data_IF_068306639753
#
_entry.id   IF_068306639753
#
_cell.length_a   1.000
_cell.length_b   1.000
_cell.length_c   1.000
_cell.angle_alpha   90.00
_cell.angle_beta   90.00
_cell.angle_gamma   90.00
#
_symmetry.space_group_name_H-M   'P 1'
#
loop_
_entity.id
_entity.type
_entity.pdbx_description
1 polymer ?
#
# COMPACT_ATOMS: atom_id res chain seq x y z
N UNK A 1 -2.58 36.22 11.82
CA UNK A 1 -2.32 36.37 10.73
C UNK A 1 -2.17 34.61 10.34
N UNK A 2 -2.62 34.12 9.73
CA UNK A 2 -2.88 32.69 8.94
C UNK A 2 -1.83 32.63 8.10
N UNK A 3 -0.78 31.63 8.59
CA UNK A 3 -0.14 30.85 7.85
C UNK A 3 -0.50 29.59 6.88
N UNK A 4 -0.63 29.77 5.33
CA UNK A 4 -1.04 28.61 5.37
C UNK A 4 -0.99 26.91 5.80
N UNK A 5 -1.72 26.63 5.76
CA UNK A 5 -1.88 24.98 6.51
C UNK A 5 -0.27 23.85 5.76
N UNK A 6 -0.43 24.35 4.30
CA UNK A 6 0.88 23.76 3.64
C UNK A 6 2.29 23.94 3.70
N UNK A 7 2.34 25.00 4.19
CA UNK A 7 3.74 25.63 5.13
C UNK A 7 4.20 24.91 6.41
N UNK A 8 2.91 24.22 7.26
CA UNK A 8 3.22 23.29 8.32
C UNK A 8 3.55 22.31 7.95
N UNK A 9 3.34 21.50 6.88
CA UNK A 9 3.84 19.70 6.34
C UNK A 9 5.46 20.14 6.09
N UNK A 10 4.97 20.79 5.30
CA UNK A 10 6.75 21.43 4.43
C UNK A 10 7.92 21.37 5.75
N UNK A 11 7.55 22.50 6.49
CA UNK A 11 8.15 22.64 7.99
C UNK A 11 8.38 21.37 8.64
N UNK A 12 7.49 20.09 8.87
CA UNK A 12 7.63 18.99 9.45
C UNK A 12 8.12 17.66 8.73
N UNK A 13 8.59 18.18 7.56
CA UNK A 13 9.14 17.32 6.60
C UNK A 13 10.45 17.83 6.51
N UNK A 14 10.68 18.97 6.32
CA UNK A 14 12.21 19.54 6.50
C UNK A 14 12.90 19.15 8.21
N UNK A 15 12.70 18.98 9.38
CA UNK A 15 12.96 18.90 10.67
C UNK A 15 13.82 17.56 10.36
N UNK A 16 13.06 16.65 9.69
CA UNK A 16 13.59 15.65 9.85
C UNK A 16 14.86 15.47 8.41
N UNK A 17 14.93 16.46 7.96
CA UNK A 17 16.03 16.72 6.73
C UNK A 17 17.55 17.26 7.61
N UNK A 18 17.38 18.08 8.98
CA UNK A 18 18.22 18.88 9.37
C UNK A 18 19.09 18.27 10.70
N UNK A 19 18.58 16.73 11.19
CA UNK A 19 19.35 16.69 12.21
C UNK A 19 20.43 15.81 11.58
N UNK A 20 22.09 16.35 11.61
CA UNK A 20 23.31 15.63 11.10
C UNK A 20 23.32 15.64 12.75
N UNK A 21 24.31 14.50 13.04
CA UNK A 21 24.93 14.24 14.35
C UNK A 21 26.47 14.54 14.50
N UNK A 22 26.86 15.35 15.44
CA UNK A 22 28.04 15.40 15.31
C UNK A 22 29.62 14.66 14.91
N UNK A 23 30.57 14.97 13.86
CA UNK A 23 31.47 14.17 12.99
C UNK A 23 31.98 12.83 14.29
N UNK A 24 32.07 11.51 13.81
CA UNK A 24 32.91 11.04 14.20
C UNK A 24 34.15 10.38 13.54
N UNK A 25 35.46 10.58 13.91
CA UNK A 25 36.23 10.29 12.14
C UNK A 25 36.94 8.96 12.26
N UNK A 26 37.03 8.41 10.96
CA UNK A 26 37.46 7.39 10.16
C UNK A 26 36.52 6.10 10.55
N UNK A 27 35.12 6.11 9.15
CA UNK A 27 34.86 5.31 8.43
C UNK A 27 34.30 6.41 6.98
N UNK A 28 35.16 5.99 5.88
CA UNK A 28 34.38 6.19 4.77
C UNK A 28 33.38 5.62 3.95
N UNK A 29 32.27 5.43 4.70
CA UNK A 29 31.09 5.07 4.43
C UNK A 29 30.73 6.08 2.98
N UNK A 30 31.28 5.29 1.23
CA UNK A 30 30.76 5.58 0.24
C UNK A 30 29.22 5.83 0.38
N UNK A 31 28.96 7.29 0.68
CA UNK A 31 27.22 7.28 1.09
C UNK A 31 26.76 6.35 -0.42
N UNK A 32 26.33 5.75 0.01
CA UNK A 32 25.09 4.65 -0.97
C UNK A 32 24.70 5.59 -1.69
N UNK A 33 25.05 5.42 -3.15
CA UNK A 33 24.16 5.93 -4.18
C UNK A 33 22.82 5.56 -4.55
N UNK A 34 22.32 6.51 -5.07
CA UNK A 34 21.03 6.01 -4.83
C UNK A 34 20.09 5.28 -5.30
N UNK A 35 19.35 4.48 -4.46
CA UNK A 35 18.59 3.55 -4.86
C UNK A 35 18.23 3.33 -6.52
N UNK A 36 17.55 4.16 -6.83
CA UNK A 36 16.86 4.37 -8.75
C UNK A 36 18.42 5.19 -9.06
N UNK A 37 18.51 4.68 -10.09
CA UNK A 37 19.83 5.54 -10.91
C UNK A 37 19.73 4.95 -12.55
N UNK A 38 18.95 4.98 -12.82
CA UNK A 38 18.39 4.58 -14.12
C UNK A 38 18.63 5.59 -15.14
N UNK A 39 18.85 6.10 -16.40
CA UNK A 39 18.70 7.35 -16.82
C UNK A 39 17.29 7.67 -16.92
N UNK A 40 16.40 8.51 -16.85
CA UNK A 40 15.14 8.80 -17.36
C UNK A 40 15.42 9.48 -18.87
N UNK A 41 14.76 8.55 -19.72
CA UNK A 41 14.64 8.49 -21.16
C UNK A 41 13.62 9.46 -21.70
N UNK A 42 12.44 9.50 -20.56
CA UNK A 42 11.38 10.67 -21.38
C UNK A 42 11.11 11.79 -20.39
N UNK A 43 12.16 12.01 -19.52
CA UNK A 43 12.04 13.32 -18.96
C UNK A 43 10.48 13.35 -17.78
N UNK A 44 10.69 12.12 -17.15
CA UNK A 44 9.44 12.02 -15.44
C UNK A 44 9.56 12.57 -15.05
N UNK A 45 10.44 13.53 -14.66
CA UNK A 45 10.87 14.54 -13.51
C UNK A 45 9.96 15.92 -14.08
N UNK A 46 10.11 16.19 -15.29
CA UNK A 46 9.59 17.47 -16.00
C UNK A 46 7.43 17.34 -15.70
N UNK A 47 7.28 15.97 -15.65
CA UNK A 47 6.17 16.21 -15.22
C UNK A 47 5.17 16.04 -13.55
N UNK A 48 6.42 16.71 -12.97
CA UNK A 48 6.24 16.56 -11.43
C UNK A 48 6.64 17.67 -11.13
N UNK A 49 5.72 18.42 -10.03
CA UNK A 49 5.95 19.53 -9.28
C UNK A 49 6.97 19.51 -8.33
N UNK A 50 7.34 20.48 -7.65
CA UNK A 50 8.71 20.30 -7.10
C UNK A 50 7.84 20.27 -5.12
N UNK A 51 6.56 20.32 -4.93
CA UNK A 51 5.97 19.37 -3.72
C UNK A 51 5.92 17.91 -4.12
N UNK A 52 5.93 17.56 -4.99
CA UNK A 52 5.83 15.98 -5.87
C UNK A 52 7.17 15.69 -6.00
N UNK A 53 8.33 15.91 -6.12
CA UNK A 53 9.52 15.76 -5.97
C UNK A 53 10.09 16.36 -4.58
N UNK A 54 9.68 16.23 -3.40
CA UNK A 54 9.84 16.80 -2.58
C UNK A 54 9.61 15.51 -1.03
N UNK A 55 8.26 15.68 -1.79
CA UNK A 55 6.93 14.61 -1.35
C UNK A 55 8.45 13.34 -1.62
N UNK A 56 8.22 12.71 -2.52
CA UNK A 56 8.77 11.36 -3.36
C UNK A 56 10.42 11.40 -2.49
N UNK A 57 11.43 12.46 -2.52
CA UNK A 57 12.68 12.67 -2.17
C UNK A 57 12.83 12.23 -0.08
N UNK A 58 11.38 12.81 0.43
CA UNK A 58 11.42 12.78 2.43
C UNK A 58 11.04 11.36 2.16
N UNK A 59 10.17 10.88 1.44
CA UNK A 59 9.56 9.16 1.55
C UNK A 59 10.83 8.50 1.38
N UNK A 60 11.72 8.66 0.66
CA UNK A 60 12.63 7.65 -0.09
C UNK A 60 13.89 7.50 0.61
N UNK A 61 14.05 9.25 1.71
CA UNK A 61 15.34 9.19 2.42
C UNK A 61 15.05 8.61 3.80
N UNK A 62 13.41 8.59 4.47
CA UNK A 62 12.93 7.55 5.37
C UNK A 62 13.38 6.02 5.20
N UNK A 63 13.01 5.74 3.90
CA UNK A 63 13.07 3.91 3.37
C UNK A 63 14.29 3.78 3.08
N UNK A 64 15.26 4.29 2.89
CA UNK A 64 16.39 4.17 3.24
C UNK A 64 16.98 3.89 4.49
N UNK A 65 16.62 5.16 5.00
CA UNK A 65 17.17 5.39 6.60
C UNK A 65 16.86 4.09 7.58
N UNK A 66 15.30 4.16 7.94
CA UNK A 66 15.27 3.21 8.31
C UNK A 66 13.94 1.97 8.58
N UNK A 67 13.83 2.00 7.16
CA UNK A 67 12.93 0.36 6.52
C UNK A 67 13.99 -0.59 5.86
N UNK A 68 14.92 -0.36 4.93
CA UNK A 68 15.38 -0.67 4.31
C UNK A 68 16.72 -1.92 5.14
N UNK A 69 17.11 -1.10 6.51
CA UNK A 69 18.62 -1.48 6.92
C UNK A 69 17.33 -2.89 7.97
N UNK A 70 16.47 -2.71 8.31
CA UNK A 70 16.11 -3.62 9.15
C UNK A 70 14.69 -4.42 8.78
N UNK A 71 14.27 -4.33 7.54
CA UNK A 71 13.14 -5.10 6.70
C UNK A 71 13.24 -6.16 6.65
N UNK A 72 14.37 -7.14 6.45
CA UNK A 72 14.98 -8.44 5.64
C UNK A 72 14.62 -9.10 6.89
N UNK A 73 15.09 -8.72 8.23
CA UNK A 73 15.06 -9.52 9.17
C UNK A 73 14.07 -9.79 9.99
N UNK A 74 12.71 -8.79 9.98
CA UNK A 74 11.34 -8.39 10.49
C UNK A 74 10.96 -9.71 9.09
N UNK A 75 11.51 -9.61 7.88
CA UNK A 75 10.51 -10.79 7.24
C UNK A 75 11.59 -12.23 7.20
N UNK A 76 12.40 -12.52 7.73
CA UNK A 76 12.55 -13.65 7.97
C UNK A 76 12.41 -14.32 9.39
N UNK A 77 11.93 -13.27 10.08
CA UNK A 77 10.83 -13.90 11.60
C UNK A 77 9.69 -13.88 10.87
N UNK A 78 9.49 -13.37 10.43
CA UNK A 78 7.70 -13.04 10.03
C UNK A 78 6.93 -12.49 10.90
N UNK A 79 7.45 -11.35 11.37
CA UNK A 79 7.42 -9.69 12.45
C UNK A 79 7.13 -8.45 11.50
N UNK A 80 6.59 -7.86 12.25
CA UNK A 80 6.35 -6.46 11.61
C UNK A 80 6.77 -5.87 12.27
N UNK A 81 7.26 -4.78 11.91
CA UNK A 81 8.29 -3.33 12.74
C UNK A 81 6.92 -2.47 13.29
N UNK A 82 6.78 -2.36 14.46
CA UNK A 82 5.24 -1.89 15.03
C UNK A 82 6.29 -0.34 15.47
N UNK A 83 6.70 0.11 15.37
CA UNK A 83 7.78 1.39 15.83
C UNK A 83 7.35 2.34 14.43
N UNK A 84 7.37 1.46 13.30
CA UNK A 84 7.49 2.53 12.11
C UNK A 84 6.27 2.79 12.08
N UNK A 85 4.91 2.46 12.44
CA UNK A 85 3.55 3.00 12.62
C UNK A 85 3.57 4.44 12.74
N UNK A 86 4.04 4.37 14.07
CA UNK A 86 3.81 6.08 14.40
C UNK A 86 4.99 7.27 13.61
N UNK A 87 5.91 6.70 13.18
CA UNK A 87 6.79 7.23 11.91
C UNK A 87 6.40 7.65 10.72
N UNK A 88 5.15 6.59 10.33
CA UNK A 88 4.81 6.32 8.90
C UNK A 88 3.48 7.96 9.07
N UNK A 89 3.08 8.12 10.19
CA UNK A 89 1.75 8.73 10.77
C UNK A 89 2.41 10.15 11.20
N UNK A 90 3.62 11.01 11.49
CA UNK A 90 4.33 11.33 11.52
C UNK A 90 5.13 12.27 10.09
N UNK A 91 5.02 11.00 9.40
CA UNK A 91 5.78 11.60 8.02
C UNK A 91 4.62 11.48 7.27
N UNK A 92 3.44 12.03 7.69
CA UNK A 92 1.95 11.92 6.93
C UNK A 92 1.36 10.96 5.38
N UNK A 93 2.51 9.83 5.79
CA UNK A 93 2.17 8.62 4.91
C UNK A 93 0.66 8.42 5.20
N UNK A 94 0.48 8.45 5.95
CA UNK A 94 -1.66 8.07 6.89
C UNK A 94 -2.40 9.13 5.95
N UNK A 95 -3.21 8.59 5.00
CA UNK A 95 -4.30 9.82 4.64
C UNK A 95 -3.90 10.91 4.19
N UNK A 96 -2.79 10.83 2.71
CA UNK A 96 -1.90 11.79 2.42
C UNK A 96 -3.53 12.89 1.74
N UNK A 97 -4.39 12.08 1.19
CA UNK A 97 -5.61 12.89 0.62
C UNK A 97 -7.04 13.08 1.60
N UNK A 98 -6.70 12.50 2.64
CA UNK A 98 -7.40 13.02 3.38
C UNK A 98 -7.24 14.67 4.14
N UNK A 99 -8.37 15.79 4.51
CA UNK A 99 -8.49 16.98 4.61
C UNK A 99 -7.94 17.24 5.83
N UNK A 100 -6.89 18.33 5.91
CA UNK A 100 -6.24 18.58 6.93
C UNK A 100 -6.85 19.05 8.13
N UNK A 101 -8.43 19.98 8.13
CA UNK A 101 -9.07 19.94 9.06
C UNK A 101 -9.61 18.43 10.28
N UNK A 102 -9.20 17.33 9.41
CA UNK A 102 -9.24 15.67 10.15
C UNK A 102 -7.77 15.69 10.26
N UNK A 103 -7.41 15.90 9.99
CA UNK A 103 -5.43 15.70 10.28
C UNK A 103 -4.65 15.11 9.10
N UNK A 104 -5.36 14.53 8.04
CA UNK A 104 -4.81 14.46 6.83
C UNK A 104 -3.67 15.46 6.76
N UNK A 105 -3.56 15.15 5.47
CA UNK A 105 -2.31 15.32 4.36
C UNK A 105 -2.71 16.83 3.13
N UNK A 106 -4.02 16.68 2.74
CA UNK A 106 -4.85 17.77 1.81
C UNK A 106 -3.81 17.72 0.33
N UNK A 107 -3.33 16.09 -0.12
CA UNK A 107 -2.28 16.15 -0.94
C UNK A 107 -3.09 16.08 -2.19
N UNK A 108 -2.40 16.10 -3.26
CA UNK A 108 -3.07 15.09 -4.41
C UNK A 108 -2.84 13.32 -4.52
N UNK A 109 -3.36 12.89 -5.31
CA UNK A 109 -3.16 11.75 -6.16
C UNK A 109 -1.94 11.27 -6.58
N UNK A 110 -0.78 12.41 -7.15
CA UNK A 110 0.27 11.60 -7.40
C UNK A 110 0.89 11.49 -6.15
N UNK A 111 1.22 13.10 -5.30
CA UNK A 111 1.60 12.85 -3.89
C UNK A 111 1.53 11.15 -3.48
N UNK A 112 0.63 10.76 -3.41
CA UNK A 112 0.07 9.76 -2.77
C UNK A 112 0.60 8.51 -3.43
N UNK A 113 0.49 8.61 -4.93
CA UNK A 113 1.00 7.16 -5.72
C UNK A 113 2.98 7.72 -5.17
N UNK A 114 3.67 8.46 -5.73
CA UNK A 114 4.53 8.72 -4.92
C UNK A 114 5.11 8.77 -3.83
N UNK A 115 4.25 9.01 -2.78
CA UNK A 115 4.66 7.66 -1.32
C UNK A 115 4.17 6.69 -1.21
N UNK A 116 3.40 6.02 -2.27
CA UNK A 116 3.93 4.51 -2.19
C UNK A 116 4.70 3.94 -2.82
N UNK A 117 4.90 4.60 -4.26
CA UNK A 117 6.14 4.05 -4.94
C UNK A 117 7.35 3.87 -4.14
N UNK A 118 7.80 4.87 -3.27
CA UNK A 118 9.06 4.73 -1.96
C UNK A 118 8.77 4.38 -1.09
N UNK A 119 7.39 4.05 -0.75
CA UNK A 119 7.09 3.11 0.33
C UNK A 119 7.27 1.28 -0.21
N UNK A 120 7.12 0.96 -1.17
CA UNK A 120 7.22 -0.18 -1.59
C UNK A 120 8.65 -0.07 -2.21
N UNK A 121 9.23 0.45 -2.20
CA UNK A 121 11.02 -0.11 -2.99
C UNK A 121 11.57 -0.70 -1.29
N UNK A 122 10.81 0.02 -0.13
CA UNK A 122 11.14 -0.69 0.95
C UNK A 122 10.80 -2.62 1.09
N UNK A 123 9.36 -1.59 1.10
CA UNK A 123 8.33 -3.33 1.21
C UNK A 123 7.43 -3.09 0.87
N UNK A 124 7.11 -4.36 0.45
CA UNK A 124 5.37 -4.30 0.11
C UNK A 124 4.44 -4.47 1.60
N UNK A 125 4.85 -4.93 2.15
CA UNK A 125 4.26 -4.86 3.41
C UNK A 125 4.12 -3.55 4.16
N UNK A 126 5.17 -2.89 4.00
CA UNK A 126 5.20 -1.33 4.64
C UNK A 126 4.09 -0.98 3.93
N UNK A 127 4.29 -0.47 2.54
CA UNK A 127 3.37 0.19 1.86
C UNK A 127 1.86 -0.19 1.84
N UNK A 128 1.81 -1.77 2.29
CA UNK A 128 0.37 -2.49 2.41
C UNK A 128 -0.24 -1.70 3.52
N UNK A 129 0.53 -1.39 4.72
CA UNK A 129 0.01 -0.96 6.11
C UNK A 129 -0.65 0.50 5.93
N UNK A 130 0.18 1.35 4.94
CA UNK A 130 -0.12 3.28 5.12
C UNK A 130 -1.27 3.13 3.45
N UNK A 131 -1.46 1.92 2.92
CA UNK A 131 -2.44 2.15 2.13
C UNK A 131 -3.74 1.13 2.57
N UNK A 132 -3.66 0.31 3.34
CA UNK A 132 -4.98 0.17 4.33
C UNK A 132 -5.26 1.63 5.18
N UNK A 133 -4.20 1.58 5.92
CA UNK A 133 -4.83 2.54 6.96
C UNK A 133 -5.50 4.47 5.99
N UNK A 134 -4.89 4.70 4.52
CA UNK A 134 -5.27 5.86 4.23
C UNK A 134 -6.32 5.17 3.69
N UNK A 135 -6.49 4.31 2.65
CA UNK A 135 -7.39 4.03 1.71
C UNK A 135 -8.80 3.33 1.86
N UNK A 136 -8.40 2.66 3.01
CA UNK A 136 -9.46 0.78 3.43
C UNK A 136 -10.34 1.62 4.74
N UNK A 137 -9.36 2.41 5.33
CA UNK A 137 -9.41 2.83 6.63
C UNK A 137 -10.27 4.28 6.80
N UNK A 138 -9.28 5.15 6.81
CA UNK A 138 -9.62 6.48 6.69
C UNK A 138 -10.70 7.15 5.89
N UNK A 139 -10.45 6.38 4.40
CA UNK A 139 -11.17 7.23 3.30
C UNK A 139 -12.84 6.56 3.29
N UNK A 140 -13.30 5.22 4.29
CA UNK A 140 -14.42 5.31 4.25
C UNK A 140 -14.78 6.12 5.39
N UNK A 141 -14.89 6.30 6.28
CA UNK A 141 -14.32 6.92 7.41
C UNK A 141 -15.13 8.48 6.89
N UNK A 142 -14.25 9.10 5.84
CA UNK A 142 -14.56 10.41 5.59
C UNK A 142 -15.46 10.70 4.15
N UNK A 143 -15.52 9.57 3.73
CA UNK A 143 -16.40 9.66 2.82
C UNK A 143 -17.90 8.89 3.06
N UNK A 144 -18.01 8.31 3.81
CA UNK A 144 -19.24 7.63 4.54
C UNK A 144 -19.60 7.84 5.84
N UNK A 145 -18.61 8.35 6.67
CA UNK A 145 -19.30 8.71 7.76
C UNK A 145 -19.92 10.46 8.25
N UNK A 146 -20.23 10.24 9.34
CA UNK A 146 -20.41 11.89 9.94
C UNK A 146 -19.62 12.02 10.37
N UNK A 147 -20.25 13.90 10.50
CA UNK A 147 -19.32 14.93 11.17
C UNK A 147 -18.50 14.31 12.46
N UNK A 148 -19.37 13.34 13.42
CA UNK A 148 -18.34 13.09 14.65
C UNK A 148 -17.55 12.13 14.56
N UNK A 149 -18.35 10.39 13.89
CA UNK A 149 -17.47 9.94 12.97
C UNK A 149 -15.99 10.67 12.70
N UNK A 150 -16.12 11.01 11.67
CA UNK A 150 -14.88 11.97 11.05
C UNK A 150 -13.91 12.29 11.95
N UNK A 151 -14.48 13.27 13.01
CA UNK A 151 -13.81 14.16 14.32
C UNK A 151 -13.33 13.20 15.40
N UNK A 152 -13.94 12.16 15.31
CA UNK A 152 -13.11 10.94 16.34
C UNK A 152 -12.25 10.11 15.97
N UNK A 153 -12.55 9.69 15.12
CA UNK A 153 -11.18 8.39 14.39
C UNK A 153 -10.41 9.22 13.38
N UNK A 154 -10.32 10.22 12.83
CA UNK A 154 -9.23 10.36 11.52
C UNK A 154 -8.21 10.89 12.06
N UNK A 155 -8.37 12.15 13.24
CA UNK A 155 -7.02 12.69 13.34
C UNK A 155 -6.01 11.40 14.03
N UNK A 156 -6.44 10.58 14.95
CA UNK A 156 -5.90 9.81 15.72
C UNK A 156 -5.68 8.37 14.86
N UNK A 157 -5.90 7.88 13.52
CA UNK A 157 -5.49 7.48 12.39
C UNK A 157 -4.51 8.28 11.73
N UNK A 158 -4.72 9.58 11.38
CA UNK A 158 -3.51 10.27 11.03
C UNK A 158 -2.07 10.07 11.49
N UNK A 159 -1.96 10.00 12.33
CA UNK A 159 -1.34 10.41 13.67
C UNK A 159 -0.54 9.15 13.59
N UNK A 160 -0.71 8.08 13.55
CA UNK A 160 -0.12 6.78 13.37
C UNK A 160 -0.51 6.22 15.42
N UNK A 161 -1.57 7.14 15.45
CA UNK A 161 -1.67 7.08 17.36
C UNK A 161 -2.43 5.59 17.59
N UNK A 162 -3.60 5.74 16.35
CA UNK A 162 -4.60 4.54 15.79
C UNK A 162 -3.67 4.11 14.53
N UNK A 163 -4.14 2.30 14.66
CA UNK A 163 -4.22 1.65 13.25
C UNK A 163 -5.28 1.33 12.64
N UNK A 164 -5.53 1.08 12.24
CA UNK A 164 -6.70 0.84 11.51
C UNK A 164 -6.74 -0.77 10.62
N UNK A 165 -7.76 -1.52 10.53
CA UNK A 165 -8.13 -2.87 9.42
C UNK A 165 -8.96 -2.49 8.86
N UNK A 166 -9.14 -3.54 7.38
CA UNK A 166 -10.63 -3.33 6.52
C UNK A 166 -10.93 -4.75 6.70
N UNK A 167 -11.95 -5.00 7.64
CA UNK A 167 -12.54 -6.30 7.16
C UNK A 167 -13.91 -6.48 5.66
N UNK A 168 -13.54 -6.98 5.26
CA UNK A 168 -14.06 -7.50 4.09
C UNK A 168 -14.57 -8.61 3.31
N UNK A 169 -13.19 -9.33 3.18
CA UNK A 169 -12.93 -11.04 2.85
C UNK A 169 -13.55 -11.60 4.05
N UNK A 170 -14.24 -12.85 3.55
CA UNK A 170 -14.28 -14.37 4.45
C UNK A 170 -13.54 -15.98 4.19
N UNK A 171 -13.56 -16.60 4.86
CA UNK A 171 -13.00 -17.36 4.78
C UNK A 171 -13.54 -18.45 3.42
N UNK A 172 -14.92 -17.99 3.16
CA UNK A 172 -16.00 -18.64 1.62
C UNK A 172 -15.75 -17.52 0.76
N UNK A 173 -15.41 -16.21 1.11
CA UNK A 173 -16.12 -14.97 0.05
C UNK A 173 -15.07 -14.32 0.02
N UNK A 174 -13.94 -14.23 -1.31
CA UNK A 174 -13.15 -13.45 -1.60
C UNK A 174 -13.15 -12.84 -2.60
N UNK A 175 -12.90 -13.46 -4.17
CA UNK A 175 -13.56 -12.72 -5.05
C UNK A 175 -15.25 -12.19 -5.30
N UNK A 176 -15.73 -12.66 -4.73
CA UNK A 176 -16.85 -12.37 -4.67
C UNK A 176 -17.70 -12.10 -3.38
N UNK A 177 -17.27 -10.98 -2.89
CA UNK A 177 -17.73 -9.91 -1.51
C UNK A 177 -19.35 -9.91 -1.39
N UNK A 178 -20.08 -9.81 -2.28
CA UNK A 178 -21.38 -9.71 -1.91
C UNK A 178 -21.78 -10.89 -1.30
N UNK A 179 -21.07 -12.38 -1.53
CA UNK A 179 -21.68 -13.69 -0.56
C UNK A 179 -21.69 -13.92 0.99
N UNK A 180 -21.02 -12.28 1.09
CA UNK A 180 -20.62 -12.11 2.54
C UNK A 180 -21.78 -12.62 3.70
N UNK A 181 -21.22 -13.09 4.85
CA UNK A 181 -21.88 -14.25 6.06
C UNK A 181 -22.37 -13.40 6.91
N UNK A 182 -21.09 -12.48 7.18
CA UNK A 182 -21.05 -11.27 8.70
C UNK A 182 -22.05 -10.68 8.50
N UNK A 183 -23.00 -10.56 9.10
CA UNK A 183 -23.99 -9.73 9.53
C UNK A 183 -24.53 -9.29 10.60
N UNK A 184 -25.17 -8.15 11.00
CA UNK A 184 -26.07 -7.68 12.24
C UNK A 184 -26.90 -7.73 12.58
N UNK A 185 -27.81 -7.48 13.87
CA UNK A 185 -29.12 -7.08 13.77
C UNK A 185 -29.35 -6.20 14.50
N UNK A 186 -30.34 -5.48 14.19
CA UNK A 186 -30.60 -4.45 15.39
C UNK A 186 -31.25 -4.74 16.96
N UNK A 187 -30.32 -4.05 18.03
CA UNK A 187 -30.89 -4.48 18.92
C UNK A 187 -31.57 -3.12 19.85
N UNK A 188 -31.79 -2.15 19.11
CA UNK A 188 -32.31 -0.93 19.97
C UNK A 188 -31.45 0.10 19.84
N UNK A 189 -30.42 0.32 20.61
CA UNK A 189 -29.38 1.06 21.04
C UNK A 189 -27.89 1.16 20.69
N UNK A 190 -27.93 -0.22 20.05
CA UNK A 190 -27.19 -0.96 19.41
C UNK A 190 -26.71 -1.91 18.48
N UNK A 191 -26.20 -2.59 17.51
CA UNK A 191 -26.30 -3.81 17.00
C UNK A 191 -25.51 -4.46 17.33
N UNK A 192 -25.88 -6.41 17.23
CA UNK A 192 -25.55 -7.17 17.43
C UNK A 192 -24.46 -7.84 16.20
N UNK A 193 -23.26 -7.60 15.71
CA UNK A 193 -22.54 -8.14 14.65
C UNK A 193 -21.89 -9.37 15.44
N UNK A 194 -21.91 -10.17 14.05
CA UNK A 194 -21.68 -11.77 14.29
C UNK A 194 -21.01 -12.04 12.97
N UNK A 195 -20.00 -12.87 13.08
CA UNK A 195 -19.32 -13.50 11.62
C UNK A 195 -17.78 -13.44 11.87
N UNK A 196 -16.76 -13.62 10.52
CA UNK A 196 -15.33 -13.55 11.00
C UNK A 196 -15.10 -12.86 9.49
N UNK A 197 -13.77 -12.37 9.71
CA UNK A 197 -13.03 -11.83 8.24
C UNK A 197 -11.86 -12.31 8.43
N UNK A 198 -11.07 -12.78 7.35
CA UNK A 198 -9.85 -13.31 6.92
C UNK A 198 -8.72 -12.71 6.04
N UNK A 199 -7.90 -12.86 5.95
CA UNK A 199 -6.57 -12.15 5.34
C UNK A 199 -6.29 -10.72 5.74
N UNK A 200 -6.83 -10.10 7.03
CA UNK A 200 -6.98 -9.07 7.35
C UNK A 200 -5.34 -8.23 7.93
N UNK A 201 -5.07 -7.30 6.40
CA UNK A 201 -3.97 -6.79 7.33
C UNK A 201 -4.01 -5.62 8.21
N UNK A 202 -3.21 -5.50 9.26
CA UNK A 202 -3.10 -4.59 9.98
C UNK A 202 -3.95 -4.92 11.59
N UNK A 203 -5.01 -6.37 11.24
CA UNK A 203 -5.88 -6.40 12.12
C UNK A 203 -4.88 -7.00 13.90
N UNK A 204 -4.00 -7.22 13.69
CA UNK A 204 -3.23 -7.73 15.02
C UNK A 204 -2.98 -6.48 16.00
N UNK A 205 -2.72 -5.60 15.73
CA UNK A 205 -2.29 -4.32 16.40
C UNK A 205 -3.40 -2.97 16.09
N UNK A 206 -4.14 -3.40 15.27
CA UNK A 206 -5.65 -2.32 14.97
C UNK A 206 -6.04 -2.24 15.97
N UNK A 207 -6.66 -0.63 16.74
CA UNK A 207 -7.83 -0.29 17.55
C UNK A 207 -8.59 -0.08 16.87
N UNK A 208 -9.22 -0.32 15.24
CA UNK A 208 -10.15 0.05 14.98
C UNK A 208 -9.89 -0.75 13.64
N UNK A 209 -11.42 -1.65 13.85
CA UNK A 209 -11.73 -2.04 12.33
C UNK A 209 -12.77 -1.19 11.52
N UNK A 210 -12.98 -1.13 10.36
CA UNK A 210 -14.22 -0.59 9.34
C UNK A 210 -14.73 -2.32 8.89
N UNK A 211 -15.59 -2.54 9.33
CA UNK A 211 -16.34 -3.72 8.96
C UNK A 211 -17.23 -4.02 7.76
N UNK A 212 -17.63 -4.53 6.80
CA UNK A 212 -18.42 -4.64 5.82
C UNK A 212 -18.82 -6.01 5.89
N UNK A 213 -21.00 -5.70 6.59
CA UNK A 213 -21.69 -6.67 6.81
C UNK A 213 -22.70 -5.83 6.51
N UNK A 214 -23.76 -7.87 6.60
CA UNK A 214 -25.27 -7.13 5.98
C UNK A 214 -26.25 -6.62 7.56
N UNK A 215 -26.93 -6.12 7.25
CA UNK A 215 -27.91 -5.85 7.70
C UNK A 215 -29.25 -6.97 7.90
N UNK A 216 -30.01 -6.86 8.35
CA UNK A 216 -30.92 -7.65 8.73
C UNK A 216 -32.51 -8.04 7.36
N UNK A 217 -32.06 -6.71 6.41
CA UNK A 217 -32.61 -7.04 4.89
C UNK A 217 -31.46 -7.30 4.09
N UNK A 218 -30.06 -7.87 4.39
CA UNK A 218 -29.47 -8.45 3.60
C UNK A 218 -28.16 -7.00 3.32
N UNK A 219 -28.74 -5.99 3.29
CA UNK A 219 -27.96 -4.88 2.58
C UNK A 219 -26.84 -4.61 3.37
N UNK A 220 -25.54 -4.51 2.47
CA UNK A 220 -24.13 -4.49 2.71
C UNK A 220 -24.27 -2.83 3.30
N UNK A 221 -23.82 -3.07 4.56
CA UNK A 221 -23.20 -1.86 5.62
C UNK A 221 -22.10 -1.51 6.36
N UNK A 222 -21.26 -0.37 6.55
CA UNK A 222 -19.92 0.11 6.93
C UNK A 222 -20.17 0.64 8.62
N UNK A 223 -19.69 -1.00 8.98
CA UNK A 223 -19.02 -0.86 10.73
C UNK A 223 -18.32 -0.54 11.01
N UNK A 224 -18.36 0.39 11.98
CA UNK A 224 -16.46 0.45 13.15
C UNK A 224 -16.61 -0.17 14.05
N UNK A 225 -16.04 -1.23 14.42
CA UNK A 225 -15.50 -1.34 15.32
C UNK A 225 -14.31 -1.20 16.36
N UNK A 226 -14.40 -1.18 17.15
CA UNK A 226 -13.30 -0.91 18.24
C UNK A 226 -12.48 -1.43 18.92
N UNK A 227 -11.57 -1.89 19.19
CA UNK A 227 -10.57 -2.78 19.88
C UNK A 227 -11.47 -2.79 21.54
N UNK A 228 -11.45 -3.79 22.39
CA UNK A 228 -12.10 -4.08 23.04
C UNK A 228 -13.31 -4.52 23.80
N UNK A 229 -14.30 -4.13 22.40
CA UNK A 229 -15.42 -4.90 22.45
C UNK A 229 -15.73 -6.29 22.88
N UNK A 230 -17.00 -6.14 23.80
CA UNK A 230 -16.69 -8.34 24.22
C UNK A 230 -17.23 -8.47 22.71
N UNK A 231 -16.45 -9.78 22.73
CA UNK A 231 -16.78 -10.43 21.72
C UNK A 231 -15.75 -10.62 19.99
N UNK A 232 -15.14 -9.85 20.06
CA UNK A 232 -13.97 -9.17 19.03
C UNK A 232 -12.54 -9.18 19.53
N UNK A 233 -12.26 -9.96 18.41
CA UNK A 233 -10.92 -10.84 18.30
C UNK A 233 -10.12 -11.00 17.08
N UNK A 234 -9.06 -10.99 16.95
CA UNK A 234 -7.94 -10.71 16.22
C UNK A 234 -6.90 -11.50 15.83
N UNK A 235 -7.24 -13.01 15.77
CA UNK A 235 -5.87 -13.69 16.00
C UNK A 235 -5.14 -13.82 14.81
N UNK A 236 -3.84 -13.83 15.37
CA UNK A 236 -2.92 -13.50 13.75
C UNK A 236 -2.53 -14.63 12.98
N UNK A 237 -2.32 -14.38 11.60
CA UNK A 237 -2.19 -15.27 10.89
C UNK A 237 -0.80 -15.99 10.82
N UNK A 238 -0.41 -17.02 10.68
CA UNK A 238 0.46 -17.51 10.98
C UNK A 238 1.22 -18.12 9.63
N UNK A 239 2.43 -18.55 9.26
CA UNK A 239 2.68 -19.69 8.36
C UNK A 239 2.68 -19.07 6.31
N UNK A 240 2.90 -17.69 6.39
CA UNK A 240 2.62 -17.15 4.96
C UNK A 240 4.06 -17.50 4.65
N UNK A 241 4.15 -17.54 3.28
CA UNK A 241 5.35 -17.28 2.67
C UNK A 241 5.57 -15.84 1.67
N UNK A 242 4.62 -14.99 1.55
CA UNK A 242 4.50 -13.62 1.12
C UNK A 242 4.06 -12.73 1.97
N UNK A 243 4.66 -11.66 1.89
CA UNK A 243 4.29 -10.48 3.04
C UNK A 243 4.64 -10.74 4.58
N UNK A 244 5.95 -11.72 4.89
CA UNK A 244 6.14 -11.92 5.88
C UNK A 244 6.18 -10.64 7.03
N UNK A 245 7.00 -9.69 6.66
CA UNK A 245 7.12 -8.07 7.15
C UNK A 245 5.56 -7.51 7.43
N UNK A 246 4.61 -8.28 7.22
CA UNK A 246 3.31 -7.23 7.13
C UNK A 246 2.01 -8.38 8.52
N UNK A 247 1.74 -7.33 9.50
CA UNK A 247 0.99 -7.52 10.10
C UNK A 247 -0.22 -8.23 9.39
N UNK A 248 -0.95 -9.70 9.45
CA UNK A 248 -2.14 -9.72 9.07
C UNK A 248 -2.63 -11.32 10.01
N UNK A 249 -4.12 -11.13 10.21
CA UNK A 249 -5.14 -11.33 11.15
C UNK A 249 -5.95 -11.73 10.58
N UNK A 250 -7.28 -12.20 11.13
CA UNK A 250 -8.66 -12.59 10.94
C UNK A 250 -8.82 -11.66 12.11
N UNK A 251 -10.51 -11.05 12.06
CA UNK A 251 -11.75 -10.58 12.78
C UNK A 251 -12.20 -11.49 12.90
N UNK A 252 -13.15 -11.81 14.08
CA UNK A 252 -13.73 -12.59 14.57
C UNK A 252 -14.81 -11.64 15.58
N UNK A 253 -15.92 -11.78 15.51
CA UNK A 253 -16.98 -11.33 16.23
C UNK A 253 -18.03 -12.44 16.23
N UNK A 254 -18.27 -12.33 17.83
CA UNK A 254 -19.02 -13.33 18.55
C UNK A 254 -20.01 -12.74 19.58
N UNK A 255 -21.25 -12.09 18.87
CA UNK A 255 -22.22 -11.52 19.40
C UNK A 255 -21.47 -9.89 20.29
N UNK A 256 -20.84 -9.67 19.17
CA UNK A 256 -20.39 -7.64 19.71
C UNK A 256 -21.68 -6.84 19.11
N UNK A 257 -21.44 -6.01 20.83
CA UNK A 257 -22.21 -5.15 21.04
C UNK A 257 -21.65 -4.19 20.14
N UNK A 258 -21.98 -3.82 19.07
CA UNK A 258 -21.66 -2.09 18.24
C UNK A 258 -22.48 -1.21 18.62
N UNK A 259 -22.18 0.06 19.25
CA UNK A 259 -23.33 1.34 19.30
C UNK A 259 -23.76 1.59 17.45
N UNK A 260 -24.65 1.67 17.30
CA UNK A 260 -25.64 2.74 16.14
C UNK A 260 -24.61 3.45 15.72
N UNK A 261 -24.00 4.51 16.11
CA UNK A 261 -23.53 5.49 16.07
C UNK A 261 -21.92 5.37 15.02
N UNK A 262 -21.28 4.14 15.19
CA UNK A 262 -20.30 3.44 14.60
C UNK A 262 -20.78 2.66 13.45
N UNK A 263 -22.51 3.03 12.93
CA UNK A 263 -22.74 2.48 11.88
C UNK A 263 -22.21 4.04 10.42
N UNK A 264 -21.57 3.39 9.44
CA UNK A 264 -21.69 4.65 8.17
C UNK A 264 -22.68 4.94 7.85
N UNK A 265 -23.02 5.98 7.86
CA UNK A 265 -24.76 6.77 7.23
C UNK A 265 -24.86 6.85 6.29
N UNK A 266 -24.14 7.05 5.49
CA UNK A 266 -23.89 7.54 4.28
C UNK A 266 -23.72 6.64 2.94
N UNK A 267 -23.33 5.37 3.09
CA UNK A 267 -23.31 4.37 2.17
C UNK A 267 -23.99 2.78 2.39
N UNK A 268 -24.61 2.62 1.44
CA UNK A 268 -25.29 0.90 1.30
C UNK A 268 -25.25 0.36 0.28
N UNK A 269 -24.74 -0.98 0.66
CA UNK A 269 -24.78 -2.43 -0.25
C UNK A 269 -23.03 -2.14 -0.67
N UNK A 270 -22.62 -2.63 -1.98
CA UNK A 270 -21.24 -3.45 -2.63
C UNK A 270 -20.49 -1.70 -3.25
N UNK A 271 -21.28 -0.40 -3.84
CA UNK A 271 -20.32 0.14 -3.69
C UNK A 271 -20.12 0.97 -2.60
N UNK A 272 -19.95 0.77 -1.57
CA UNK A 272 -19.22 1.60 -0.47
C UNK A 272 -17.51 0.15 -0.21
N UNK A 273 -17.49 -0.55 -0.28
CA UNK A 273 -16.33 -1.27 -0.13
C UNK A 273 -15.45 -1.03 -1.76
N UNK A 274 -16.28 -1.26 -2.36
CA UNK A 274 -15.85 -1.18 -4.03
C UNK A 274 -15.31 0.34 -4.10
N UNK A 275 -15.78 1.41 -3.87
CA UNK A 275 -15.41 2.33 -3.89
C UNK A 275 -13.50 2.43 -2.83
N UNK A 276 -13.58 1.98 -2.17
CA UNK A 276 -12.29 2.04 -1.41
C UNK A 276 -11.21 1.05 -1.98
N UNK A 277 -11.46 -0.16 -2.21
CA UNK A 277 -10.88 -0.09 -2.83
C UNK A 277 -10.09 -0.12 -4.02
N UNK A 278 -10.83 0.87 -4.89
CA UNK A 278 -10.53 2.09 -6.03
C UNK A 278 -9.40 2.46 -5.56
N UNK A 279 -9.64 3.19 -4.81
CA UNK A 279 -8.30 3.69 -3.95
C UNK A 279 -7.24 3.35 -3.68
N UNK A 280 -7.21 2.03 -2.90
CA UNK A 280 -6.24 1.11 -2.53
C UNK A 280 -5.55 0.67 -4.14
N UNK A 281 -6.19 0.43 -4.82
CA UNK A 281 -5.54 -0.50 -6.09
C UNK A 281 -5.10 0.18 -6.82
N UNK A 282 -5.29 2.12 -6.71
CA UNK A 282 -4.26 3.22 -7.02
C UNK A 282 -3.10 2.75 -6.45
N UNK A 283 -3.47 3.29 -5.70
CA UNK A 283 -1.84 3.09 -4.41
C UNK A 283 -0.92 1.91 -4.62
N UNK A 284 -1.64 0.59 -4.95
CA UNK A 284 -0.81 -0.56 -5.65
C UNK A 284 -0.39 -0.24 -6.76
N UNK A 285 -0.53 0.53 -7.76
CA UNK A 285 -0.69 -0.31 -9.02
C UNK A 285 0.95 1.06 -9.12
N UNK A 286 0.78 2.36 -8.23
CA UNK A 286 2.25 3.09 -7.91
C UNK A 286 3.57 2.07 -6.94
N UNK A 287 2.88 1.86 -5.83
CA UNK A 287 3.73 1.05 -5.23
C UNK A 287 4.58 -0.21 -5.79
N UNK A 288 4.13 -1.06 -6.44
CA UNK A 288 4.50 -2.36 -6.99
C UNK A 288 5.86 -1.82 -8.15
N UNK A 289 5.74 -0.33 -8.73
CA UNK A 289 6.64 0.06 -9.60
C UNK A 289 7.79 0.04 -8.87
N UNK A 290 8.08 0.80 -7.48
CA UNK A 290 8.82 0.86 -7.03
C UNK A 290 9.72 -0.21 -6.42
N UNK A 291 9.26 -1.31 -5.79
CA UNK A 291 9.77 -2.97 -5.67
C UNK A 291 10.07 -3.32 -6.96
N UNK A 292 9.91 -3.21 -8.32
CA UNK A 292 10.47 -3.49 -9.68
C UNK A 292 11.99 -2.50 -10.08
N UNK A 293 11.72 -1.37 -9.52
CA UNK A 293 12.46 -0.34 -9.61
C UNK A 293 13.82 -0.71 -8.34
N UNK A 294 13.87 -1.35 -7.23
CA UNK A 294 14.77 -1.46 -6.30
C UNK A 294 14.87 -2.83 -6.52
N UNK A 295 14.74 -3.51 -7.23
CA UNK A 295 14.72 -5.00 -8.07
C UNK A 295 16.17 -5.13 -9.35
N UNK A 296 15.48 -4.00 -10.30
CA UNK A 296 16.20 -3.17 -11.47
C UNK A 296 17.37 -2.50 -11.24
N UNK A 297 17.56 -1.84 -9.64
CA UNK A 297 18.87 -1.06 -9.67
C UNK A 297 19.98 -2.02 -8.77
N UNK A 298 19.37 -3.11 -8.17
CA UNK A 298 20.04 -4.38 -7.49
C UNK A 298 20.92 -5.46 -9.04
N UNK A 299 19.96 -5.24 -9.89
CA UNK A 299 19.87 -6.10 -10.60
C UNK A 299 21.05 -5.40 -11.98
N UNK A 300 21.06 -4.51 -12.20
CA UNK A 300 22.19 -3.57 -12.68
C UNK A 300 23.24 -3.35 -12.50
N UNK A 301 23.44 -3.25 -10.84
CA UNK A 301 24.70 -2.86 -10.05
C UNK A 301 25.51 -4.13 -10.03
N UNK A 302 24.51 -5.28 -9.55
CA UNK A 302 25.23 -6.49 -9.41
C UNK A 302 25.77 -7.18 -10.79
N UNK A 303 25.07 -6.55 -11.64
CA UNK A 303 25.46 -6.90 -13.51
C UNK A 303 26.97 -6.20 -13.75
N UNK A 304 26.97 -5.07 -13.43
CA UNK A 304 28.25 -4.47 -13.86
C UNK A 304 29.62 -4.76 -12.50
N UNK A 305 29.06 -5.51 -11.49
CA UNK A 305 30.62 -5.97 -10.77
C UNK A 305 30.75 -7.03 -10.82
N UNK A 306 29.82 -7.98 -11.09
CA UNK A 306 30.11 -9.48 -11.32
C UNK A 306 31.20 -9.96 -12.24
N UNK A 307 32.17 -10.77 -12.04
CA UNK A 307 33.03 -10.61 -13.11
C UNK A 307 32.52 -12.50 -13.16
N UNK A 308 32.37 -12.60 -14.50
CA UNK A 308 32.08 -14.23 -15.00
C UNK A 308 33.28 -14.04 -16.29
N UNK A 309 33.88 -15.43 -16.87
CA UNK A 309 34.41 -15.60 -18.41
C UNK A 309 34.83 -13.95 -18.46
N UNK A 310 35.78 -13.79 -17.26
CA UNK A 310 37.41 -12.82 -17.18
C UNK A 310 36.22 -11.21 -17.42
N UNK A 311 35.11 -11.00 -17.85
CA UNK A 311 34.35 -9.69 -17.90
C UNK A 311 33.31 -9.75 -16.98
N UNK A 312 32.27 -8.67 -16.81
CA UNK A 312 31.26 -8.11 -16.17
C UNK A 312 30.21 -9.08 -16.49
N UNK A 313 29.20 -9.67 -15.91
CA UNK A 313 27.90 -10.44 -16.80
C UNK A 313 27.36 -9.28 -17.44
N UNK A 314 26.96 -7.75 -16.79
CA UNK A 314 26.25 -7.46 -17.95
C UNK A 314 26.95 -6.40 -18.90
N UNK A 315 28.22 -7.57 -19.42
CA UNK A 315 28.74 -7.42 -20.93
C UNK A 315 28.47 -8.26 -21.67
N UNK A 316 27.39 -9.16 -20.88
CA UNK A 316 27.01 -10.26 -22.21
C UNK A 316 25.23 -9.73 -22.53
N UNK A 317 25.21 -10.03 -23.76
CA UNK A 317 24.01 -9.62 -24.91
C UNK A 317 22.46 -10.06 -23.94
N UNK A 318 22.30 -11.08 -23.25
CA UNK A 318 20.85 -11.97 -22.91
C UNK A 318 20.89 -10.68 -21.40
N UNK A 319 21.59 -10.71 -20.66
CA UNK A 319 21.71 -9.55 -19.20
C UNK A 319 21.29 -8.16 -20.06
N UNK A 320 21.92 -7.85 -20.87
CA UNK A 320 21.33 -6.50 -21.70
C UNK A 320 19.97 -6.50 -22.00
N UNK A 321 19.72 -7.53 -22.69
CA UNK A 321 18.45 -7.58 -23.22
C UNK A 321 17.33 -7.66 -22.17
N UNK A 322 17.66 -8.22 -20.57
CA UNK A 322 16.50 -8.44 -19.11
C UNK A 322 16.61 -7.14 -19.28
N UNK A 323 17.57 -6.34 -18.96
CA UNK A 323 17.98 -4.64 -18.35
C UNK A 323 16.86 -3.80 -19.21
N UNK A 324 17.22 -3.70 -20.55
CA UNK A 324 16.61 -3.09 -21.68
C UNK A 324 15.37 -2.91 -21.49
N UNK A 325 15.04 -4.78 -21.53
CA UNK A 325 13.32 -4.80 -21.07
C UNK A 325 13.07 -4.13 -19.88
N UNK A 326 13.35 -4.78 -18.47
CA UNK A 326 13.18 -3.90 -17.37
C UNK A 326 12.65 -2.48 -17.12
N UNK A 327 13.71 -1.48 -17.87
CA UNK A 327 13.98 0.05 -17.59
C UNK A 327 12.82 0.28 -18.66
N UNK A 328 12.47 -0.45 -20.19
CA UNK A 328 11.41 -0.09 -20.74
C UNK A 328 10.27 -0.15 -20.09
N UNK A 329 9.89 -1.31 -19.51
CA UNK A 329 8.23 -1.50 -18.75
C UNK A 329 8.77 -1.02 -17.43
N UNK A 330 9.66 -0.42 -16.65
CA UNK A 330 9.20 0.47 -15.55
C UNK A 330 8.75 1.86 -16.04
N UNK A 331 9.36 2.58 -17.44
CA UNK A 331 9.12 3.79 -17.81
C UNK A 331 7.92 3.53 -18.25
N UNK A 332 7.01 2.15 -19.02
CA UNK A 332 5.46 2.64 -19.29
C UNK A 332 5.04 2.49 -18.70
N UNK A 333 5.15 1.86 -17.26
CA UNK A 333 4.19 1.85 -16.26
C UNK A 333 4.16 3.28 -15.58
N UNK A 334 5.55 3.86 -14.96
CA UNK A 334 5.29 5.05 -14.70
C UNK A 334 4.52 5.87 -14.99
N UNK A 335 4.56 6.18 -16.49
CA UNK A 335 3.87 7.26 -17.33
C UNK A 335 2.45 7.12 -17.18
N UNK A 336 1.83 5.98 -16.98
CA UNK A 336 0.73 5.03 -17.03
C UNK A 336 0.08 5.61 -16.06
N UNK A 337 0.84 5.29 -14.72
CA UNK A 337 0.05 5.60 -13.16
C UNK A 337 0.46 6.87 -13.26
N UNK A 338 1.13 7.95 -13.77
CA UNK A 338 1.35 9.61 -13.81
C UNK A 338 -0.18 9.94 -14.61
N UNK A 339 -0.57 9.91 -15.37
CA UNK A 339 -1.65 9.55 -16.37
C UNK A 339 -3.07 9.04 -15.23
N UNK A 340 -2.81 7.86 -15.05
CA UNK A 340 -3.49 8.00 -13.98
C UNK A 340 -3.93 8.92 -12.85
N UNK A 341 -3.20 9.49 -12.29
CA UNK A 341 -2.62 10.39 -10.76
C UNK A 341 -3.36 11.32 -11.37
N UNK A 342 -3.46 12.12 -12.62
CA UNK A 342 -3.93 13.14 -13.10
C UNK A 342 -5.47 12.74 -13.42
N UNK A 343 -5.54 11.49 -13.98
CA UNK A 343 -7.22 11.30 -13.95
C UNK A 343 -7.80 11.23 -12.70
N UNK A 344 -7.32 10.56 -11.74
CA UNK A 344 -8.22 10.98 -10.26
C UNK A 344 -8.31 12.30 -9.88
N UNK A 345 -6.82 13.04 -10.49
CA UNK A 345 -7.51 14.29 -9.59
C UNK A 345 -8.56 15.23 -10.06
N UNK A 346 -8.42 15.00 -11.38
CA UNK A 346 -9.71 15.30 -12.33
C UNK A 346 -11.29 14.78 -12.14
N UNK A 347 -10.97 13.91 -10.82
CA UNK A 347 -12.24 13.13 -10.72
C UNK A 347 -12.70 12.33 -11.62
N UNK A 348 -11.90 12.09 -12.80
CA UNK A 348 -12.42 11.24 -13.71
C UNK A 348 -12.04 10.28 -13.94
N UNK A 349 -11.04 9.48 -13.56
CA UNK A 349 -10.41 7.84 -13.09
C UNK A 349 -11.90 7.15 -12.95
N UNK A 350 -11.87 5.92 -13.64
CA UNK A 350 -12.87 4.62 -13.57
C UNK A 350 -12.43 3.72 -13.08
N UNK A 351 -12.84 2.78 -12.19
CA UNK A 351 -12.37 1.40 -12.16
C UNK A 351 -11.99 0.72 -13.01
N UNK A 352 -12.44 0.43 -14.35
CA UNK A 352 -11.55 0.08 -15.70
C UNK A 352 -10.43 0.31 -15.96
N UNK A 353 -9.96 1.64 -15.75
CA UNK A 353 -8.66 2.18 -15.78
C UNK A 353 -7.49 2.01 -14.57
N UNK A 354 -8.29 2.44 -13.11
CA UNK A 354 -7.59 1.53 -12.20
C UNK A 354 -6.98 0.16 -12.09
N UNK A 355 -8.23 -0.85 -12.43
CA UNK A 355 -8.02 -2.10 -12.46
C UNK A 355 -7.25 -2.45 -13.37
N UNK A 356 -6.89 -2.11 -14.54
CA UNK A 356 -5.48 -1.78 -15.65
C UNK A 356 -4.18 -1.37 -15.26
N UNK A 357 -4.24 -0.50 -14.80
CA UNK A 357 -2.74 0.17 -14.05
C UNK A 357 -2.59 -0.75 -12.85
N UNK A 358 -3.08 -1.22 -12.05
CA UNK A 358 -2.92 -2.09 -10.73
C UNK A 358 -2.87 -3.85 -11.11
N UNK A 359 -2.87 -3.91 -12.62
CA UNK A 359 -2.46 -5.56 -13.18
C UNK A 359 -1.26 -5.16 -13.80
N UNK A 360 -1.68 -4.33 -14.83
CA UNK A 360 -0.36 -3.72 -15.85
C UNK A 360 1.05 -3.80 -14.43
N UNK A 361 0.85 -2.85 -13.55
CA UNK A 361 2.08 -2.77 -12.55
C UNK A 361 2.35 -3.94 -11.91
N UNK A 362 1.71 -4.69 -11.36
CA UNK A 362 1.91 -6.21 -10.64
C UNK A 362 2.86 -6.90 -11.79
N UNK A 363 2.10 -6.96 -13.19
CA UNK A 363 2.33 -8.17 -14.24
C UNK A 363 4.27 -7.24 -14.11
N UNK A 364 3.85 -6.76 -14.28
CA UNK A 364 5.83 -5.63 -14.99
C UNK A 364 6.94 -5.67 -13.89
N UNK A 365 6.18 -5.82 -12.32
CA UNK A 365 7.29 -6.03 -11.18
C UNK A 365 7.68 -7.17 -11.09
N UNK A 366 6.26 -8.03 -11.24
CA UNK A 366 6.82 -9.76 -10.72
C UNK A 366 7.96 -10.29 -11.82
N UNK A 367 7.35 -10.01 -13.25
CA UNK A 367 8.71 -10.05 -14.36
C UNK A 367 10.16 -10.03 -13.72
N UNK A 368 9.74 -8.73 -13.62
CA UNK A 368 11.00 -7.84 -13.00
C UNK A 368 11.85 -9.01 -12.03
N UNK A 369 10.69 -8.75 -11.07
CA UNK A 369 11.85 -9.50 -9.85
C UNK A 369 12.50 -10.57 -10.13
N UNK A 370 11.69 -11.56 -10.88
CA UNK A 370 11.76 -12.80 -11.15
C UNK A 370 12.94 -12.89 -12.37
N UNK A 371 13.44 -12.11 -13.23
CA UNK A 371 14.43 -11.80 -13.64
C UNK A 371 15.92 -11.33 -13.17
N UNK A 372 15.56 -10.18 -12.49
CA UNK A 372 16.66 -10.23 -11.19
C UNK A 372 16.93 -10.67 -10.42
N UNK A 373 15.77 -11.73 -10.12
CA UNK A 373 16.16 -12.90 -9.12
C UNK A 373 17.46 -13.65 -9.88
N UNK A 374 17.00 -14.00 -11.20
CA UNK A 374 18.17 -15.06 -12.06
C UNK A 374 19.20 -14.41 -12.38
N UNK A 375 19.14 -13.26 -12.59
CA UNK A 375 20.50 -12.37 -12.83
C UNK A 375 21.49 -12.57 -11.75
N UNK A 376 20.99 -12.48 -10.66
CA UNK A 376 21.87 -12.85 -9.32
C UNK A 376 22.61 -14.31 -9.13
N UNK A 377 21.73 -15.38 -9.72
CA UNK A 377 21.99 -16.79 -9.58
C UNK A 377 21.61 -17.04 -8.58
N UNK A 378 22.80 -17.65 -7.43
CA UNK A 378 22.59 -17.83 -5.95
C UNK A 378 22.39 -17.02 -5.09
N UNK A 379 23.30 -16.15 -5.13
CA UNK A 379 22.96 -14.59 -4.38
C UNK A 379 21.08 -14.00 -4.50
N UNK A 380 20.87 -14.59 -5.27
CA UNK A 380 19.13 -13.86 -5.44
C UNK A 380 18.22 -14.68 -4.67
N UNK A 381 18.63 -15.83 -4.28
CA UNK A 381 17.87 -16.93 -3.31
C UNK A 381 18.11 -16.29 -1.35
N UNK A 382 19.05 -15.68 -1.39
CA UNK A 382 19.45 -15.16 -0.21
C UNK A 382 18.97 -14.36 0.63
N UNK A 383 19.11 -13.61 1.61
CA UNK A 383 18.61 -12.25 1.66
C UNK A 383 19.42 -11.29 2.20
N UNK A 384 20.84 -11.60 1.44
CA UNK A 384 21.63 -10.22 0.88
C UNK A 384 21.34 -9.54 0.75
N UNK A 385 20.48 -9.67 -0.25
CA UNK A 385 19.70 -9.23 -1.47
C UNK A 385 18.31 -9.07 -1.30
N UNK A 386 17.70 -7.89 -1.16
CA UNK A 386 16.34 -7.81 -0.85
C UNK A 386 14.96 -8.81 -2.41
N UNK A 387 15.73 -9.03 -3.41
CA UNK A 387 14.74 -9.76 -4.66
C UNK A 387 14.39 -10.65 -3.97
N UNK A 388 14.61 -11.62 -3.41
CA UNK A 388 14.14 -12.52 -3.78
C UNK A 388 12.81 -12.65 -2.26
N UNK A 389 12.68 -11.66 -1.63
CA UNK A 389 11.73 -11.10 -0.60
C UNK A 389 10.56 -9.93 -1.07
N UNK A 390 11.29 -9.19 -2.38
CA UNK A 390 10.28 -8.95 -3.43
C UNK A 390 9.36 -9.80 -4.21
N UNK A 391 10.27 -10.68 -4.77
CA UNK A 391 9.46 -11.93 -5.41
C UNK A 391 8.36 -12.31 -4.78
N UNK A 392 8.73 -12.98 -3.64
CA UNK A 392 7.51 -13.74 -2.67
C UNK A 392 6.61 -12.46 -1.88
N UNK A 393 6.70 -11.32 -2.22
CA UNK A 393 5.45 -10.45 -1.79
C UNK A 393 4.67 -10.28 -2.69
N UNK A 394 5.44 -10.09 -4.36
CA UNK A 394 4.45 -9.86 -5.13
C UNK A 394 3.48 -10.88 -5.08
N UNK A 395 3.45 -12.00 -4.74
CA UNK A 395 2.45 -13.46 -5.13
C UNK A 395 1.48 -12.53 -4.25
N UNK A 396 1.35 -11.68 -3.39
CA UNK A 396 0.30 -11.64 -2.42
C UNK A 396 -0.33 -10.45 -3.24
N UNK A 397 0.70 -9.68 -3.65
CA UNK A 397 0.21 -8.43 -4.04
C UNK A 397 -0.49 -8.63 -5.72
N UNK A 398 -0.06 -10.08 -6.80
CA UNK A 398 -1.32 -10.09 -7.64
C UNK A 398 -2.06 -10.57 -7.25
N UNK A 399 -2.65 -11.18 -6.41
CA UNK A 399 -3.59 -12.00 -5.16
C UNK A 399 -4.50 -10.93 -4.37
N UNK A 400 -4.20 -10.03 -3.74
CA UNK A 400 -5.10 -9.30 -2.60
C UNK A 400 -5.60 -7.85 -3.72
N UNK A 401 -6.76 -7.77 -2.98
CA UNK A 401 -7.63 -6.77 -3.74
C UNK A 401 -7.97 -6.21 -4.73
N UNK A 402 -8.43 -7.82 -5.47
CA UNK A 402 -8.94 -8.32 -6.85
C UNK A 402 -7.56 -9.13 -7.47
N UNK A 403 -8.02 -10.20 -7.70
CA UNK A 403 -6.78 -11.25 -8.46
C UNK A 403 -6.69 -10.57 -9.74
N UNK A 404 -5.44 -10.76 -10.42
CA UNK A 404 -4.97 -10.85 -11.55
C UNK A 404 -6.21 -10.67 -12.74
N UNK A 405 -6.78 -11.84 -12.33
CA UNK A 405 -7.71 -11.93 -13.37
C UNK A 405 -9.42 -11.37 -13.18
N UNK A 406 -9.55 -11.21 -11.98
CA UNK A 406 -10.65 -10.12 -11.37
C UNK A 406 -10.48 -8.86 -12.27
N UNK A 407 -9.37 -8.43 -12.20
CA UNK A 407 -9.09 -7.28 -13.25
C UNK A 407 -8.98 -7.48 -14.71
N UNK A 408 -8.68 -8.63 -15.00
CA UNK A 408 -9.01 -8.28 -16.93
C UNK A 408 -10.43 -8.58 -16.64
N UNK A 409 -11.35 -9.74 -16.31
CA UNK A 409 -12.57 -9.47 -16.04
C UNK A 409 -13.54 -7.91 -15.84
N UNK A 410 -13.15 -6.98 -14.96
CA UNK A 410 -13.29 -5.89 -15.14
C UNK A 410 -13.21 -4.57 -16.07
N UNK A 411 -11.68 -5.04 -16.71
CA UNK A 411 -11.21 -4.36 -17.66
C UNK A 411 -12.33 -4.79 -19.05
N UNK A 412 -12.15 -6.42 -19.40
CA UNK A 412 -12.72 -6.94 -20.44
C UNK A 412 -14.52 -6.56 -20.21
N UNK A 413 -15.23 -6.23 -19.28
CA UNK A 413 -16.44 -5.79 -19.18
C UNK A 413 -16.77 -4.77 -19.58
N UNK A 414 -15.93 -3.72 -19.49
CA UNK A 414 -16.07 -2.02 -19.44
C UNK A 414 -15.52 -2.26 -21.05
N UNK A 415 -14.75 -2.28 -21.90
CA UNK A 415 -14.43 -2.43 -22.97
C UNK A 415 -15.21 -3.07 -24.10
N UNK A 416 -16.41 -4.08 -23.19
CA UNK A 416 -17.15 -4.63 -24.23
C UNK A 416 -18.35 -4.65 -24.06
N UNK A 417 -19.02 -4.35 -23.21
CA UNK A 417 -20.44 -3.94 -22.15
C UNK A 417 -20.87 -5.42 -21.98
N UNK A 418 -20.34 -6.41 -21.80
CA UNK A 418 -21.14 -7.55 -21.57
C UNK A 418 -20.12 -8.44 -19.86
N UNK A 419 -21.36 -8.57 -19.06
CA UNK A 419 -21.01 -8.92 -17.69
C UNK A 419 -20.14 -9.83 -17.96
N UNK A 420 -18.84 -9.74 -17.50
CA UNK A 420 -17.85 -11.22 -17.39
C UNK A 420 -18.11 -11.82 -15.75
N UNK A 421 -18.95 -11.78 -15.65
CA UNK A 421 -19.02 -12.41 -13.77
C UNK A 421 -20.41 -13.42 -13.88
N UNK A 422 -21.26 -13.24 -15.03
CA UNK A 422 -21.98 -14.23 -14.90
C UNK A 422 -22.37 -15.21 -16.42
#
# INVERSE_FOLDING_TARGET
MFIPSKIFIAYRLLTYLCVAPAKCPCTVFMASQDLFQSPDYFGLDDLLTDEHKLIRETVRSYVKKEISPIIEDYAQRSEFPQHIVRQLGELGCFGPTVPVEYGGGGMDYISYGLMMQELERGDSGVRSTASVQGSLVMYPIQAYGNEAQKMKFLPKLASGEWLGCFGLTEPDHGSNPNGMLTNFRDAGDHVVLNGAKLWISNAPYAQVAVVWAKDEEGIIRGVIVERGMEGFTTPTTHGKWSLRASATGELVFDNVKVPKENILPNVKGLKGPLGCLSKARYGIAWGVIGAAMDCYDIALRYSKERIQFDRPIGGFQLQQKKLAEMITEITKAQLLNWRLGVLMNEGRATPAQVSMAKRNGCEVATNICRDARQMLGGMGITGEYPVMRHMMNLESVITYEGTHDIHLLITGMDVTGLNAFK
#
